data_IF_236885417081
#
_entry.id   IF_236885417081
#
_cell.length_a   1.000
_cell.length_b   1.000
_cell.length_c   1.000
_cell.angle_alpha   90.00
_cell.angle_beta   90.00
_cell.angle_gamma   90.00
#
_symmetry.space_group_name_H-M   'P 1'
#
loop_
_entity.id
_entity.type
_entity.pdbx_description
1 polymer ?
#
# COMPACT_ATOMS: atom_id res chain seq x y z
N UNK A 1 68.60 2.82 51.84
CA UNK A 1 66.99 2.54 51.28
C UNK A 1 66.48 3.41 50.11
N UNK A 2 66.23 3.00 48.64
CA UNK A 2 65.80 3.96 47.95
C UNK A 2 63.98 3.86 47.51
N UNK A 3 63.67 4.94 47.97
CA UNK A 3 61.92 5.15 48.23
C UNK A 3 61.51 4.45 46.71
N UNK A 4 60.41 3.63 47.01
CA UNK A 4 59.55 3.21 45.77
C UNK A 4 58.44 4.70 45.76
N UNK A 5 58.38 5.41 44.57
CA UNK A 5 57.10 6.16 43.62
C UNK A 5 55.81 5.08 43.06
N UNK A 6 54.87 4.93 43.83
CA UNK A 6 53.47 4.66 43.31
C UNK A 6 52.86 5.37 42.57
N UNK A 7 52.87 5.53 41.40
CA UNK A 7 51.81 6.01 39.87
C UNK A 7 50.80 5.64 40.56
N UNK A 8 49.58 6.43 40.91
CA UNK A 8 47.65 6.08 40.26
C UNK A 8 48.00 6.68 38.90
N UNK A 9 47.48 5.58 38.46
CA UNK A 9 46.63 6.00 36.83
C UNK A 9 45.60 6.69 36.78
N UNK A 10 45.07 7.55 36.85
CA UNK A 10 43.52 7.85 37.02
C UNK A 10 43.45 7.99 35.65
N UNK A 11 42.07 6.96 34.93
CA UNK A 11 41.29 6.46 33.59
C UNK A 11 40.55 8.02 33.92
N UNK A 12 40.96 8.40 32.92
CA UNK A 12 39.78 9.77 32.35
C UNK A 12 39.12 9.11 31.50
N UNK A 13 37.50 8.63 32.16
CA UNK A 13 36.52 7.96 31.69
C UNK A 13 35.97 9.35 30.30
N UNK A 14 36.12 9.44 29.26
CA UNK A 14 35.61 10.41 28.37
C UNK A 14 34.00 10.69 28.33
N UNK A 15 33.45 11.77 28.52
CA UNK A 15 31.87 11.91 28.66
C UNK A 15 31.75 11.53 27.04
N UNK A 16 30.78 10.76 26.83
CA UNK A 16 30.17 10.33 25.50
C UNK A 16 29.24 12.00 25.21
N UNK A 17 29.75 12.62 24.39
CA UNK A 17 29.41 14.01 24.10
C UNK A 17 27.96 13.09 23.45
N UNK A 18 26.80 13.73 24.41
CA UNK A 18 25.68 13.95 23.56
C UNK A 18 25.74 14.58 21.66
N UNK A 19 25.32 13.69 21.16
CA UNK A 19 25.32 13.84 19.58
C UNK A 19 23.86 14.45 19.29
N UNK A 20 23.99 15.76 19.18
CA UNK A 20 22.45 16.93 18.92
C UNK A 20 21.98 15.97 17.91
N UNK A 21 20.61 15.41 17.73
CA UNK A 21 20.21 14.73 16.57
C UNK A 21 20.11 15.48 15.68
N UNK A 22 20.43 14.71 14.38
CA UNK A 22 20.41 14.86 12.98
C UNK A 22 18.88 15.26 12.67
N UNK A 23 18.35 16.14 12.70
CA UNK A 23 17.15 16.18 12.10
C UNK A 23 16.50 16.14 10.07
N UNK A 24 17.52 16.38 9.50
CA UNK A 24 17.43 15.79 8.40
C UNK A 24 17.49 14.79 8.17
N UNK A 25 18.50 13.60 8.72
CA UNK A 25 18.36 12.40 8.70
C UNK A 25 17.53 11.86 8.96
N UNK A 26 16.97 12.12 9.86
CA UNK A 26 15.23 11.85 10.65
C UNK A 26 13.94 12.21 10.06
N UNK A 27 14.05 12.81 9.40
CA UNK A 27 13.10 13.67 8.20
C UNK A 27 13.19 12.78 7.04
N UNK A 28 14.46 12.35 6.43
CA UNK A 28 14.65 10.99 5.37
C UNK A 28 14.22 9.93 5.83
N UNK A 29 14.54 9.64 7.26
CA UNK A 29 14.25 8.08 8.25
C UNK A 29 12.38 8.13 8.13
N UNK A 30 11.96 9.07 8.15
CA UNK A 30 10.45 9.30 8.03
C UNK A 30 9.70 9.49 7.00
N UNK A 31 10.15 9.94 5.27
CA UNK A 31 10.06 10.42 4.57
C UNK A 31 9.98 8.84 3.76
N UNK A 32 11.22 8.19 4.21
CA UNK A 32 11.62 6.46 3.62
C UNK A 32 10.70 5.72 3.69
N UNK A 33 10.62 4.90 2.84
CA UNK A 33 9.81 3.16 2.77
C UNK A 33 9.96 1.72 3.51
N UNK A 34 11.07 2.28 5.00
CA UNK A 34 11.77 0.49 5.39
C UNK A 34 10.78 0.50 6.42
N UNK A 35 10.26 1.79 6.93
CA UNK A 35 8.90 1.71 8.61
C UNK A 35 8.02 1.75 7.97
N UNK A 36 7.44 2.74 6.99
CA UNK A 36 6.08 2.63 6.86
C UNK A 36 5.18 3.62 7.51
N UNK A 37 5.61 4.38 8.85
CA UNK A 37 5.10 4.91 9.98
C UNK A 37 3.61 6.16 9.16
N UNK A 38 4.74 6.78 8.60
CA UNK A 38 3.88 7.87 7.77
C UNK A 38 2.70 7.56 6.67
N UNK A 39 2.38 6.12 6.34
CA UNK A 39 0.93 5.61 6.04
C UNK A 39 0.14 5.22 7.01
N UNK A 40 0.14 5.55 7.78
CA UNK A 40 -0.68 5.68 9.01
C UNK A 40 -0.88 6.90 10.11
N UNK A 41 0.64 7.51 9.76
CA UNK A 41 0.68 8.81 11.15
C UNK A 41 0.67 10.05 10.15
N UNK A 42 0.31 9.84 8.95
CA UNK A 42 0.53 10.82 7.68
C UNK A 42 1.79 11.62 7.38
N UNK A 43 2.13 11.95 6.20
CA UNK A 43 3.17 12.54 5.21
C UNK A 43 4.16 13.38 6.41
N UNK A 44 3.15 14.73 7.16
CA UNK A 44 4.00 15.28 8.05
C UNK A 44 3.85 14.90 9.44
N UNK A 45 3.63 13.48 9.94
CA UNK A 45 3.41 13.33 11.96
C UNK A 45 1.89 14.05 11.96
N UNK A 46 0.63 13.94 10.85
CA UNK A 46 -0.62 14.83 11.02
C UNK A 46 -1.41 14.30 11.54
N UNK A 47 -0.97 12.50 11.77
CA UNK A 47 -1.95 11.70 11.90
C UNK A 47 -2.85 11.01 11.27
N UNK A 48 -4.25 10.93 11.05
CA UNK A 48 -5.19 9.92 10.59
C UNK A 48 -5.53 8.85 11.35
N UNK A 49 -5.01 7.88 10.50
CA UNK A 49 -5.46 6.21 11.26
C UNK A 49 -4.49 6.53 12.43
N UNK A 50 -3.53 6.45 12.33
CA UNK A 50 -2.31 6.73 13.68
C UNK A 50 -2.92 8.19 14.39
N UNK A 51 -2.38 8.08 15.57
CA UNK A 51 -2.26 9.13 16.22
C UNK A 51 -1.03 10.20 15.60
N UNK A 52 -1.48 11.69 15.67
CA UNK A 52 -0.59 12.71 15.47
C UNK A 52 0.57 12.69 15.93
N UNK A 53 1.88 13.36 15.76
CA UNK A 53 3.12 13.03 16.03
C UNK A 53 3.47 14.40 15.97
N UNK A 54 3.85 15.02 14.93
CA UNK A 54 3.65 16.61 14.71
C UNK A 54 3.97 17.78 15.82
N UNK A 55 4.52 17.95 16.20
CA UNK A 55 4.16 19.18 17.58
C UNK A 55 3.61 18.45 19.43
N UNK A 56 3.62 16.97 19.02
CA UNK A 56 3.13 16.92 19.67
C UNK A 56 3.06 16.91 21.03
N UNK A 57 4.62 16.96 21.62
CA UNK A 57 5.36 17.00 22.39
C UNK A 57 6.20 15.85 23.36
N UNK A 58 6.04 15.08 22.72
CA UNK A 58 6.16 13.57 23.37
C UNK A 58 7.61 13.52 24.09
N UNK A 59 8.31 12.98 24.85
CA UNK A 59 9.42 12.22 25.31
C UNK A 59 9.62 11.45 24.51
N UNK A 60 11.52 11.68 24.56
CA UNK A 60 12.23 9.96 23.54
C UNK A 60 11.47 9.17 24.31
N UNK A 61 11.25 8.83 26.00
CA UNK A 61 10.97 7.48 26.48
C UNK A 61 9.79 7.14 26.04
N UNK A 62 8.54 8.41 25.63
CA UNK A 62 7.13 7.69 25.68
C UNK A 62 6.99 6.89 24.18
N UNK A 63 8.02 7.84 23.19
CA UNK A 63 7.78 7.99 21.92
C UNK A 63 8.57 5.89 21.58
N UNK A 64 9.55 5.93 22.18
CA UNK A 64 10.07 4.82 22.30
C UNK A 64 9.68 3.55 22.88
N UNK A 65 8.50 3.64 23.92
CA UNK A 65 7.43 2.74 24.66
C UNK A 65 6.39 2.61 23.27
N UNK A 66 5.94 3.96 22.70
CA UNK A 66 5.44 3.34 21.70
C UNK A 66 5.52 2.10 20.27
N UNK A 67 6.61 2.65 20.19
CA UNK A 67 7.57 1.95 19.25
C UNK A 67 7.51 0.97 19.19
N UNK A 68 8.09 0.35 21.13
CA UNK A 68 8.55 -1.11 21.09
C UNK A 68 7.38 -1.44 21.99
N UNK A 69 6.36 -1.06 22.32
CA UNK A 69 5.37 -1.74 22.95
C UNK A 69 3.84 -0.72 22.39
N UNK A 70 3.65 -0.76 21.55
CA UNK A 70 2.13 -0.24 21.01
C UNK A 70 1.34 -0.65 21.39
N UNK A 71 -0.13 0.15 21.55
CA UNK A 71 -1.42 0.40 21.47
C UNK A 71 -2.11 -0.25 20.85
N UNK A 72 -3.18 -0.80 19.84
CA UNK A 72 -4.03 -0.62 19.07
C UNK A 72 -3.55 -1.94 17.56
N UNK A 73 -3.23 -1.54 16.61
CA UNK A 73 -2.86 -2.27 15.71
C UNK A 73 -1.28 -1.34 15.21
N UNK A 74 -0.65 -1.07 16.01
CA UNK A 74 0.58 -0.22 15.37
C UNK A 74 1.44 -1.54 15.29
N UNK A 75 2.36 -1.98 14.44
CA UNK A 75 3.24 -2.86 14.89
C UNK A 75 4.26 -2.64 15.97
N UNK A 76 4.83 -3.41 16.50
CA UNK A 76 5.88 -3.30 17.71
C UNK A 76 7.03 -3.40 16.48
N UNK A 77 8.36 -2.50 16.84
CA UNK A 77 9.47 -2.76 15.85
C UNK A 77 10.37 -2.63 17.43
N UNK A 78 11.89 -3.61 16.86
CA UNK A 78 12.61 -4.07 17.55
C UNK A 78 13.52 -3.06 17.31
N UNK A 79 15.01 -3.77 18.16
CA UNK A 79 16.33 -2.32 18.31
C UNK A 79 16.99 -2.47 16.60
N UNK A 80 16.41 -3.45 16.07
CA UNK A 80 17.48 -3.89 14.81
C UNK A 80 16.39 -3.07 13.61
N UNK A 81 15.59 -2.86 13.99
CA UNK A 81 14.49 -1.96 12.73
C UNK A 81 14.30 -0.89 12.88
N UNK A 82 14.54 -0.37 13.92
CA UNK A 82 14.89 1.51 14.53
C UNK A 82 15.38 1.51 15.89
N UNK A 83 16.39 1.98 15.53
CA UNK A 83 17.62 2.04 16.71
C UNK A 83 17.19 3.28 17.80
N UNK A 84 17.70 2.82 19.31
CA UNK A 84 17.57 4.34 19.91
C UNK A 84 17.83 5.74 19.34
N UNK A 85 19.01 5.82 18.98
CA UNK A 85 19.21 7.00 18.34
C UNK A 85 18.29 7.56 17.27
N UNK A 86 17.90 7.11 16.25
CA UNK A 86 16.75 7.19 15.39
C UNK A 86 15.44 7.09 16.30
N UNK A 87 14.97 6.80 17.08
CA UNK A 87 14.04 7.39 18.06
C UNK A 87 13.95 8.16 18.44
N UNK A 88 15.05 8.80 19.08
CA UNK A 88 15.43 10.09 20.08
C UNK A 88 15.81 11.43 18.60
N UNK A 89 15.87 10.43 17.20
CA UNK A 89 16.13 11.79 16.07
C UNK A 89 14.81 11.82 15.82
N UNK A 90 13.59 10.98 15.63
CA UNK A 90 12.84 10.98 14.95
C UNK A 90 11.74 12.35 16.20
N UNK A 91 11.93 11.82 17.44
CA UNK A 91 11.24 12.83 18.31
C UNK A 91 11.67 13.95 18.51
N UNK A 92 12.51 14.30 17.94
CA UNK A 92 13.59 15.87 18.05
C UNK A 92 12.81 16.29 16.39
N UNK A 93 12.80 15.32 15.64
CA UNK A 93 12.00 16.01 14.43
C UNK A 93 10.47 16.57 14.47
N UNK A 94 9.56 15.54 15.27
CA UNK A 94 8.34 15.66 15.26
C UNK A 94 8.29 17.00 16.40
N UNK A 95 9.10 17.19 17.55
CA UNK A 95 9.15 18.52 18.54
C UNK A 95 9.31 20.09 17.47
N UNK A 96 10.26 19.96 16.05
CA UNK A 96 10.24 20.71 15.28
C UNK A 96 8.93 21.08 14.48
N UNK A 97 8.12 20.07 14.37
CA UNK A 97 7.16 20.44 13.10
C UNK A 97 5.93 21.43 14.59
N UNK A 98 4.79 22.01 13.59
CA UNK A 98 4.11 22.92 13.94
C UNK A 98 3.28 21.51 14.77
N UNK A 99 2.08 21.77 15.76
CA UNK A 99 1.32 20.77 16.25
C UNK A 99 -0.07 21.24 15.36
N UNK A 100 -0.70 20.15 15.10
CA UNK A 100 -1.66 20.33 14.49
C UNK A 100 -2.97 20.39 15.62
N UNK A 101 -3.70 21.17 14.96
CA UNK A 101 -4.73 21.34 16.18
C UNK A 101 -5.68 19.79 16.18
N UNK A 102 -5.81 19.33 15.12
CA UNK A 102 -6.26 18.07 15.17
C UNK A 102 -6.17 17.27 14.21
N UNK A 103 -6.26 15.82 14.32
CA UNK A 103 -5.99 14.60 13.37
C UNK A 103 -5.97 15.00 11.90
N UNK A 104 -5.70 14.46 11.25
CA UNK A 104 -5.96 14.95 9.65
C UNK A 104 -7.20 13.70 9.55
N UNK A 105 -8.22 14.07 8.60
CA UNK A 105 -9.32 13.02 7.90
C UNK A 105 -9.09 11.32 7.65
N UNK A 106 -9.44 10.76 7.94
CA UNK A 106 -9.60 9.24 7.67
C UNK A 106 -9.31 9.35 6.12
N UNK A 107 -8.47 8.59 5.39
CA UNK A 107 -8.68 8.83 3.81
C UNK A 107 -9.83 8.06 3.03
N UNK A 108 -10.84 6.66 4.23
CA UNK A 108 -11.62 6.44 3.79
C UNK A 108 -12.90 6.74 4.96
N UNK A 109 -13.37 7.95 5.17
CA UNK A 109 -14.04 8.03 6.42
C UNK A 109 -15.39 7.18 6.39
N UNK A 110 -15.98 6.64 7.44
CA UNK A 110 -17.15 6.21 8.40
C UNK A 110 -18.49 7.08 7.81
N UNK A 111 -19.27 6.23 6.91
CA UNK A 111 -20.12 6.40 6.37
C UNK A 111 -21.75 5.47 7.09
N UNK A 112 -22.36 6.31 7.42
CA UNK A 112 -23.59 5.30 8.42
C UNK A 112 -24.52 4.64 8.07
N UNK A 113 -24.07 5.29 6.46
CA UNK A 113 -25.29 4.41 5.29
C UNK A 113 -24.53 3.07 4.46
N UNK A 114 -23.23 2.95 5.28
CA UNK A 114 -23.02 1.88 4.81
C UNK A 114 -22.83 0.52 5.34
N UNK A 115 -22.93 -0.45 5.31
CA UNK A 115 -23.38 -2.18 5.31
C UNK A 115 -22.81 -2.33 7.01
N UNK A 116 -23.56 -3.19 7.44
CA UNK A 116 -22.85 -3.72 8.95
C UNK A 116 -21.10 -3.99 8.96
N UNK A 117 -21.14 -4.72 8.29
CA UNK A 117 -19.58 -5.54 7.49
C UNK A 117 -18.95 -4.55 6.93
N UNK A 118 -19.36 -3.34 6.55
CA UNK A 118 -18.22 -2.65 5.87
C UNK A 118 -18.05 -1.34 6.87
N UNK A 119 -18.76 -1.07 8.05
CA UNK A 119 -18.58 -0.04 9.10
C UNK A 119 -17.53 -0.92 10.04
N UNK A 120 -17.22 -1.92 9.69
CA UNK A 120 -16.45 -2.94 11.02
C UNK A 120 -15.56 -2.76 10.25
N UNK A 121 -15.67 -2.91 8.86
CA UNK A 121 -14.21 -2.90 8.17
C UNK A 121 -13.41 -1.66 8.41
N UNK A 122 -14.03 -0.65 7.96
CA UNK A 122 -13.67 0.95 8.32
C UNK A 122 -13.30 1.15 9.12
N UNK A 123 -13.89 0.87 10.55
CA UNK A 123 -13.80 1.25 11.66
C UNK A 123 -13.10 0.72 12.55
N UNK A 124 -11.91 -0.56 11.93
CA UNK A 124 -10.86 -1.26 12.23
C UNK A 124 -10.07 -0.58 11.60
N UNK A 125 -9.95 0.50 10.53
CA UNK A 125 -8.92 0.78 10.02
C UNK A 125 -8.82 0.06 8.66
N UNK A 126 -9.48 -1.12 8.44
CA UNK A 126 -8.59 -1.81 7.19
C UNK A 126 -9.02 -1.00 6.05
N UNK A 127 -9.84 -0.52 5.67
CA UNK A 127 -10.40 0.45 4.68
C UNK A 127 -8.75 1.01 4.31
N UNK A 128 -7.63 1.70 5.33
CA UNK A 128 -7.28 3.15 5.35
C UNK A 128 -5.79 2.47 4.47
N UNK A 129 -5.66 0.96 4.25
CA UNK A 129 -4.78 0.26 3.24
C UNK A 129 -5.62 -0.61 2.12
N UNK A 130 -6.56 -1.38 2.53
CA UNK A 130 -7.29 -2.22 1.24
C UNK A 130 -8.21 -1.61 0.29
N UNK A 131 -8.57 -0.18 0.50
CA UNK A 131 -9.53 0.91 -0.10
C UNK A 131 -10.84 0.85 0.29
N UNK A 132 -11.87 1.50 -0.15
CA UNK A 132 -13.44 1.16 0.47
C UNK A 132 -13.84 0.22 0.17
N UNK A 133 -13.89 -0.49 -0.72
CA UNK A 133 -14.13 -2.17 -1.38
C UNK A 133 -13.28 -3.11 -1.16
N UNK A 134 -12.13 -3.27 -0.44
CA UNK A 134 -11.10 -4.27 0.20
C UNK A 134 -11.03 -5.17 -1.10
N UNK A 135 -10.04 -4.05 -2.11
CA UNK A 135 -10.37 -4.71 -3.30
C UNK A 135 -8.99 -5.49 -3.64
N UNK A 136 -8.11 -5.53 -2.87
CA UNK A 136 -6.66 -6.79 -2.80
C UNK A 136 -7.30 -8.04 -2.05
N UNK A 137 -7.50 -7.83 -0.96
CA UNK A 137 -7.97 -8.79 -0.56
C UNK A 137 -9.21 -9.56 -1.08
N UNK A 138 -10.13 -8.84 -1.79
CA UNK A 138 -10.88 -9.51 -2.73
C UNK A 138 -10.64 -10.61 -3.45
N UNK A 139 -9.49 -9.84 -4.28
CA UNK A 139 -8.55 -10.07 -5.42
C UNK A 139 -7.53 -11.47 -5.03
N UNK A 140 -7.05 -11.43 -3.99
CA UNK A 140 -6.32 -12.42 -3.12
C UNK A 140 -7.19 -13.85 -3.03
N UNK A 141 -8.55 -13.42 -2.66
CA UNK A 141 -9.57 -14.68 -2.51
C UNK A 141 -10.45 -14.87 -3.27
N UNK A 142 -10.37 -14.58 -4.58
CA UNK A 142 -11.11 -14.67 -5.96
C UNK A 142 -10.02 -15.50 -6.63
N UNK A 143 -8.46 -15.74 -6.51
CA UNK A 143 -7.67 -16.00 -7.06
C UNK A 143 -7.41 -17.39 -6.75
N UNK A 144 -8.03 -17.39 -6.16
CA UNK A 144 -7.48 -19.15 -5.27
C UNK A 144 -8.77 -19.77 -4.26
N UNK A 145 -9.65 -18.74 -4.35
CA UNK A 145 -11.18 -19.90 -4.16
C UNK A 145 -10.97 -20.24 -2.41
N UNK A 146 -10.13 -18.92 -1.42
CA UNK A 146 -10.30 -19.20 -0.33
C UNK A 146 -11.07 -18.39 0.71
N UNK A 147 -11.23 -19.35 1.60
CA UNK A 147 -12.60 -18.97 3.03
C UNK A 147 -12.02 -18.03 4.01
N UNK A 148 -13.16 -18.11 5.31
CA UNK A 148 -12.65 -17.71 6.44
C UNK A 148 -11.68 -17.96 7.13
N UNK A 149 -11.15 -18.92 6.79
CA UNK A 149 -9.81 -19.39 7.93
C UNK A 149 -8.96 -18.81 7.60
N UNK A 150 -8.60 -19.08 6.11
CA UNK A 150 -7.34 -17.95 5.13
C UNK A 150 -7.53 -16.74 5.96
N UNK A 151 -8.78 -16.07 5.70
CA UNK A 151 -9.06 -14.53 6.13
C UNK A 151 -8.49 -14.15 7.83
N UNK A 152 -9.00 -15.30 9.02
CA UNK A 152 -8.17 -15.33 10.03
C UNK A 152 -7.09 -15.67 9.86
N UNK A 153 -6.24 -16.37 9.18
CA UNK A 153 -4.79 -15.97 9.52
C UNK A 153 -4.22 -15.03 8.74
N UNK A 154 -4.70 -14.58 7.71
CA UNK A 154 -4.09 -13.48 6.81
C UNK A 154 -3.89 -12.63 7.99
N UNK A 155 -5.12 -12.47 8.94
CA UNK A 155 -5.21 -11.29 9.72
C UNK A 155 -4.36 -10.93 11.50
N UNK A 156 -4.65 -12.39 12.14
CA UNK A 156 -3.78 -12.64 13.11
C UNK A 156 -2.63 -13.19 13.20
N UNK A 157 -2.15 -14.02 12.00
CA UNK A 157 -0.53 -14.72 11.74
C UNK A 157 -0.19 -13.80 10.66
N UNK A 158 -0.25 -12.80 9.94
CA UNK A 158 0.07 -11.95 8.99
C UNK A 158 1.10 -12.56 8.51
N UNK A 159 2.20 -12.15 9.29
CA UNK A 159 3.70 -11.94 9.61
C UNK A 159 3.82 -13.66 8.83
N UNK A 160 3.70 -14.60 8.81
CA UNK A 160 3.66 -16.06 8.42
C UNK A 160 3.06 -16.18 7.27
N UNK A 161 1.92 -15.85 7.44
CA UNK A 161 0.62 -16.47 6.78
C UNK A 161 0.50 -15.07 5.07
N UNK A 162 0.75 -13.99 5.13
CA UNK A 162 1.13 -13.40 3.76
C UNK A 162 1.65 -13.68 2.84
N UNK A 163 3.46 -14.21 3.65
CA UNK A 163 4.21 -14.55 2.61
C UNK A 163 4.19 -15.75 1.33
N UNK A 164 2.91 -16.13 1.76
CA UNK A 164 2.01 -17.76 1.32
C UNK A 164 1.62 -16.98 0.26
N UNK A 165 1.02 -15.58 0.09
CA UNK A 165 -0.23 -15.49 -1.16
C UNK A 165 0.73 -14.03 -1.96
N UNK A 166 1.80 -13.63 -0.95
CA UNK A 166 2.21 -12.50 -1.99
C UNK A 166 3.70 -12.77 -2.58
N UNK A 167 4.27 -12.57 -3.85
CA UNK A 167 5.47 -12.31 -4.34
C UNK A 167 6.26 -11.20 -2.89
N UNK A 168 7.08 -12.24 -2.45
CA UNK A 168 8.36 -11.30 -1.17
C UNK A 168 9.23 -10.62 -2.11
N UNK A 169 8.94 -8.95 -2.71
CA UNK A 169 9.97 -7.80 -2.97
C UNK A 169 10.67 -7.73 -1.70
N UNK A 170 12.42 -7.43 -2.15
CA UNK A 170 13.47 -7.11 -1.10
C UNK A 170 13.00 -5.87 -0.72
N UNK A 171 13.19 -5.52 0.65
CA UNK A 171 12.88 -4.51 1.14
C UNK A 171 11.54 -4.76 1.64
N UNK A 172 10.56 -4.84 1.28
CA UNK A 172 9.14 -4.43 1.77
C UNK A 172 8.92 -5.24 2.93
N UNK A 173 8.33 -4.35 4.09
CA UNK A 173 8.23 -4.59 5.06
C UNK A 173 6.95 -4.21 5.76
N UNK A 174 6.34 -3.94 4.66
CA UNK A 174 4.52 -3.22 5.09
C UNK A 174 3.67 -4.45 5.40
N UNK A 175 4.35 -4.96 7.05
CA UNK A 175 3.15 -5.93 7.53
C UNK A 175 1.79 -5.05 8.02
N UNK A 176 0.81 -5.85 7.54
CA UNK A 176 -0.33 -5.17 8.05
C UNK A 176 -0.40 -4.93 9.46
N UNK A 177 -1.24 -3.98 10.48
CA UNK A 177 -0.79 -3.61 11.64
C UNK A 177 -1.44 -5.30 12.72
N UNK A 178 -1.16 -5.19 14.10
CA UNK A 178 -0.95 -6.26 14.61
C UNK A 178 -2.73 -6.31 15.15
N UNK A 179 -3.18 -7.17 14.74
CA UNK A 179 -4.43 -7.27 15.12
C UNK A 179 -4.56 -8.43 16.13
N UNK A 180 -5.86 -8.50 16.80
CA UNK A 180 -5.49 -9.66 18.10
C UNK A 180 -7.95 -9.48 18.23
N UNK A 181 -7.88 -10.98 18.47
CA UNK A 181 -9.29 -11.30 18.86
C UNK A 181 -9.72 -10.97 19.89
N UNK A 182 -8.93 -10.46 20.68
CA UNK A 182 -9.67 -9.42 21.91
C UNK A 182 -10.06 -7.82 21.29
N UNK A 183 -9.63 -7.42 20.18
CA UNK A 183 -10.03 -6.11 19.60
C UNK A 183 -10.84 -6.02 18.54
N UNK A 184 -10.58 -6.82 17.92
CA UNK A 184 -11.63 -7.46 16.19
C UNK A 184 -11.52 -8.83 16.70
N UNK A 185 -12.84 -9.29 17.14
CA UNK A 185 -13.54 -10.40 17.50
C UNK A 185 -13.55 -11.62 16.43
N UNK A 186 -13.61 -12.43 16.68
CA UNK A 186 -13.91 -13.58 15.67
C UNK A 186 -15.54 -13.25 14.46
N UNK A 187 -15.66 -12.82 15.21
CA UNK A 187 -17.48 -12.68 14.67
C UNK A 187 -17.35 -10.87 13.88
N UNK A 188 -17.43 -9.69 14.35
CA UNK A 188 -16.89 -9.08 13.87
C UNK A 188 -15.80 -9.34 12.16
N UNK A 189 -14.99 -10.04 12.38
CA UNK A 189 -14.26 -10.42 11.21
C UNK A 189 -14.63 -11.36 9.71
N UNK A 190 -15.98 -12.26 10.95
CA UNK A 190 -16.29 -12.82 10.04
C UNK A 190 -17.37 -11.54 9.17
N UNK A 191 -18.40 -10.60 10.18
CA UNK A 191 -19.14 -9.95 9.26
C UNK A 191 -18.41 -9.00 8.32
N UNK A 192 -16.76 -8.97 8.29
CA UNK A 192 -16.51 -8.19 6.81
C UNK A 192 -16.18 -9.10 6.19
N UNK A 193 -15.98 -10.54 6.46
CA UNK A 193 -15.97 -11.13 5.71
C UNK A 193 -17.10 -11.33 4.56
N UNK A 194 -17.92 -11.59 5.72
CA UNK A 194 -19.51 -11.92 4.87
C UNK A 194 -19.56 -11.20 4.00
N UNK A 195 -19.47 -9.30 3.79
CA UNK A 195 -20.03 -8.83 3.56
C UNK A 195 -18.84 -8.52 2.30
N UNK A 196 -17.87 -8.37 2.61
CA UNK A 196 -16.44 -8.57 0.92
C UNK A 196 -17.27 -9.47 0.29
N UNK A 197 -17.82 -10.74 0.47
CA UNK A 197 -17.60 -11.80 0.04
C UNK A 197 -19.20 -12.23 -0.59
N UNK A 198 -20.25 -12.14 0.01
CA UNK A 198 -21.92 -12.31 -0.19
C UNK A 198 -22.28 -10.54 -1.13
N UNK A 199 -21.94 -9.16 -0.47
CA UNK A 199 -22.26 -8.12 -1.09
C UNK A 199 -21.50 -7.96 -2.19
N UNK A 200 -20.47 -7.37 -1.92
CA UNK A 200 -19.55 -7.03 -3.15
C UNK A 200 -18.77 -8.47 -4.07
N UNK A 201 -18.57 -9.29 -3.62
CA UNK A 201 -18.21 -10.79 -4.13
C UNK A 201 -16.96 -10.34 -4.62
N UNK A 202 -16.05 -11.91 -4.81
CA UNK A 202 -14.58 -11.98 -4.65
C UNK A 202 -14.45 -11.54 -6.68
N UNK A 203 -13.38 -10.98 -6.45
CA UNK A 203 -12.51 -10.47 -7.99
C UNK A 203 -11.29 -11.61 -8.54
N UNK A 204 -11.66 -11.36 -9.75
CA UNK A 204 -10.19 -11.70 -10.70
C UNK A 204 -8.66 -11.11 -10.14
N UNK A 205 -7.72 -12.19 -9.84
CA UNK A 205 -6.42 -11.13 -9.44
C UNK A 205 -6.14 -10.96 -10.86
N UNK A 206 -6.07 -9.51 -10.93
CA UNK A 206 -5.48 -8.96 -12.39
C UNK A 206 -4.94 -8.51 -12.10
N UNK A 207 -3.50 -8.10 -12.79
CA UNK A 207 -2.03 -7.18 -12.69
C UNK A 207 -2.00 -6.82 -13.90
N UNK A 208 -1.93 -5.25 -14.34
CA UNK A 208 -1.53 -4.68 -15.35
C UNK A 208 0.36 -4.00 -15.39
N UNK A 209 0.96 -4.41 -16.27
CA UNK A 209 2.09 -4.03 -15.58
C UNK A 209 2.51 -3.18 -17.51
N UNK A 210 3.17 -1.90 -17.53
CA UNK A 210 3.13 -1.03 -17.98
C UNK A 210 4.94 -0.47 -18.37
N UNK A 211 5.52 -1.05 -19.16
CA UNK A 211 7.07 -0.78 -19.58
C UNK A 211 7.47 -0.07 -20.61
N UNK A 212 8.86 0.58 -20.85
CA UNK A 212 9.06 0.89 -22.12
C UNK A 212 9.41 0.08 -22.92
N UNK A 213 9.06 0.04 -24.02
CA UNK A 213 9.85 -1.37 -25.10
C UNK A 213 10.89 -0.86 -25.81
N UNK A 214 10.64 0.28 -27.02
CA UNK A 214 11.50 1.27 -27.76
C UNK A 214 11.32 2.15 -28.29
N UNK A 215 12.30 3.31 -28.05
CA UNK A 215 11.52 4.46 -28.49
C UNK A 215 10.34 4.97 -27.98
N UNK A 216 9.38 5.90 -28.41
CA UNK A 216 8.22 6.08 -27.95
C UNK A 216 7.27 5.29 -27.72
N UNK A 217 7.76 3.74 -27.87
CA UNK A 217 6.48 2.52 -27.50
C UNK A 217 7.11 2.14 -26.33
N UNK A 218 5.55 1.91 -25.73
CA UNK A 218 5.47 1.05 -23.98
C UNK A 218 4.53 0.19 -24.24
N UNK A 219 4.99 -1.25 -24.02
CA UNK A 219 4.45 -2.59 -24.00
C UNK A 219 3.52 -2.60 -22.48
N UNK A 220 2.59 -2.83 -22.68
CA UNK A 220 1.52 -3.42 -21.28
C UNK A 220 1.21 -4.99 -21.16
N UNK A 221 1.70 -5.12 -20.23
CA UNK A 221 0.77 -7.10 -19.81
C UNK A 221 -0.37 -7.05 -18.85
N UNK A 222 -0.92 -7.72 -19.36
CA UNK A 222 -2.34 -7.96 -18.58
C UNK A 222 -2.38 -9.43 -18.01
N UNK A 223 -1.99 -9.78 -16.64
CA UNK A 223 -1.92 -10.74 -16.44
C UNK A 223 -3.37 -11.27 -15.53
N UNK A 224 -4.05 -12.56 -15.30
CA UNK A 224 -4.82 -12.62 -13.71
C UNK A 224 -4.03 -14.21 -13.29
N UNK A 225 -3.26 -13.54 -12.10
CA UNK A 225 -2.48 -14.22 -11.48
C UNK A 225 -3.33 -15.82 -10.30
N UNK A 226 -4.41 -15.49 -10.92
CA UNK A 226 -5.30 -16.48 -9.93
C UNK A 226 -4.44 -17.89 -10.41
N UNK A 227 -5.20 -18.82 -9.69
CA UNK A 227 -4.44 -20.34 -9.38
C UNK A 227 -5.68 -20.84 -10.32
N UNK A 228 -5.31 -21.86 -11.30
CA UNK A 228 -5.76 -23.02 -12.40
C UNK A 228 -7.00 -23.67 -11.76
N UNK A 229 -7.89 -23.81 -12.26
CA UNK A 229 -9.30 -24.56 -11.54
C UNK A 229 -9.94 -23.68 -10.11
N UNK A 230 -9.42 -22.81 -9.23
CA UNK A 230 -9.79 -22.17 -8.55
C UNK A 230 -10.35 -20.71 -8.40
N UNK A 231 -9.32 -19.66 -9.36
CA UNK A 231 -9.23 -18.52 -9.58
C UNK A 231 -10.62 -18.27 -10.63
N UNK A 232 -10.84 -17.28 -10.11
CA UNK A 232 -12.13 -16.23 -11.27
C UNK A 232 -11.37 -15.90 -12.70
N UNK A 233 -12.46 -16.07 -13.71
CA UNK A 233 -11.99 -15.74 -15.03
C UNK A 233 -12.97 -14.03 -15.15
N UNK A 234 -11.94 -13.42 -15.67
CA UNK A 234 -12.27 -11.85 -15.78
C UNK A 234 -13.24 -12.36 -17.56
N UNK A 235 -14.32 -11.78 -17.36
CA UNK A 235 -15.04 -11.84 -18.52
C UNK A 235 -15.73 -9.98 -18.94
N UNK A 236 -15.91 -9.59 -20.01
CA UNK A 236 -15.71 -8.30 -20.80
C UNK A 236 -14.62 -7.29 -20.16
N UNK A 237 -13.23 -7.47 -20.33
CA UNK A 237 -12.51 -7.01 -20.05
C UNK A 237 -12.33 -5.63 -20.48
N UNK A 238 -11.74 -4.52 -20.01
CA UNK A 238 -12.03 -2.74 -20.88
C UNK A 238 -10.42 -2.59 -20.02
N UNK A 239 -9.41 -1.92 -20.88
CA UNK A 239 -8.16 -1.83 -21.23
C UNK A 239 -8.04 -0.54 -21.53
N UNK A 240 -7.78 0.73 -20.70
CA UNK A 240 -7.64 2.28 -20.95
C UNK A 240 -6.11 2.42 -20.87
N UNK A 241 -5.88 3.12 -21.68
CA UNK A 241 -4.44 3.92 -21.28
C UNK A 241 -4.73 5.08 -21.78
N UNK A 242 -4.50 5.86 -20.69
CA UNK A 242 -4.62 7.49 -20.68
C UNK A 242 -3.31 8.00 -21.32
N UNK A 243 -3.96 8.87 -22.61
CA UNK A 243 -2.92 9.34 -23.88
C UNK A 243 -2.61 10.66 -23.10
N UNK A 244 -0.95 11.12 -22.92
CA UNK A 244 -0.71 12.02 -22.51
C UNK A 244 -1.04 13.27 -22.92
N UNK A 245 -1.06 14.29 -22.32
CA UNK A 245 -1.34 15.46 -22.90
C UNK A 245 -0.45 15.93 -23.69
N UNK A 246 -0.92 16.59 -25.14
CA UNK A 246 -0.13 16.56 -26.46
C UNK A 246 0.83 15.29 -27.24
N UNK A 247 0.70 14.17 -26.42
CA UNK A 247 0.69 13.21 -27.26
C UNK A 247 -0.51 12.60 -28.27
N UNK A 248 -0.23 12.10 -29.36
CA UNK A 248 -0.88 10.94 -29.71
C UNK A 248 -0.51 9.30 -30.45
N UNK A 249 -1.56 8.69 -30.33
CA UNK A 249 -1.59 7.41 -30.67
C UNK A 249 -0.78 7.31 -31.77
N UNK A 250 0.34 6.55 -32.49
CA UNK A 250 0.78 6.41 -33.68
C UNK A 250 0.77 5.00 -33.94
N UNK A 251 0.74 4.13 -33.22
CA UNK A 251 0.74 2.40 -33.16
C UNK A 251 -0.01 1.85 -32.10
N UNK A 252 -0.34 0.78 -32.44
CA UNK A 252 -0.44 -0.46 -31.02
C UNK A 252 -0.80 -1.99 -31.69
N UNK A 253 -0.48 -2.62 -30.60
CA UNK A 253 -1.05 -3.92 -30.95
C UNK A 253 -1.49 -4.80 -30.07
N UNK A 254 -1.89 -5.70 -30.16
CA UNK A 254 -3.04 -6.54 -29.44
C UNK A 254 -3.91 -6.61 -29.70
N UNK A 255 -4.89 -7.75 -29.34
CA UNK A 255 -6.54 -7.79 -29.99
C UNK A 255 -7.26 -6.90 -29.16
N UNK A 256 -8.50 -6.58 -30.37
CA UNK A 256 -9.29 -6.26 -29.43
C UNK A 256 -9.23 -4.34 -29.17
N UNK A 257 -8.48 -3.48 -30.04
CA UNK A 257 -8.11 -2.09 -29.87
C UNK A 257 -9.13 -1.52 -30.25
N UNK A 258 -10.09 -0.25 -30.01
CA UNK A 258 -11.19 -0.04 -30.45
C UNK A 258 -10.68 1.57 -30.64
N UNK A 259 -9.75 2.33 -30.81
CA UNK A 259 -8.90 3.51 -31.07
C UNK A 259 -9.00 4.18 -29.80
N UNK A 260 -8.61 5.58 -30.32
CA UNK A 260 -8.58 6.56 -29.15
C UNK A 260 -10.27 7.39 -28.80
N UNK A 261 -10.66 7.44 -27.67
CA UNK A 261 -11.70 8.84 -27.40
C UNK A 261 -11.34 8.82 -26.54
N UNK A 262 -12.22 10.34 -26.21
CA UNK A 262 -12.31 10.49 -24.73
C UNK A 262 -13.40 9.91 -23.81
N UNK A 263 -12.24 10.31 -22.81
CA UNK A 263 -12.73 9.65 -21.79
C UNK A 263 -13.24 10.35 -20.07
N UNK A 264 -14.52 11.17 -20.35
CA UNK A 264 -14.82 11.41 -18.76
C UNK A 264 -14.70 11.56 -17.57
N UNK A 265 -13.91 10.06 -16.76
CA UNK A 265 -13.52 9.94 -15.81
C UNK A 265 -12.09 10.04 -15.96
N UNK A 266 -11.36 9.33 -17.01
CA UNK A 266 -9.91 10.13 -16.63
C UNK A 266 -9.29 11.94 -17.56
N UNK A 267 -10.70 12.22 -17.30
CA UNK A 267 -10.52 13.74 -18.33
C UNK A 267 -9.27 13.88 -19.33
N UNK A 268 -9.87 12.99 -20.59
CA UNK A 268 -8.70 13.10 -21.66
C UNK A 268 -9.14 11.59 -22.60
N UNK A 269 -8.17 12.03 -23.44
CA UNK A 269 -8.17 10.68 -24.35
C UNK A 269 -7.62 9.48 -23.55
N UNK A 270 -8.18 8.24 -24.14
CA UNK A 270 -7.59 6.95 -23.93
C UNK A 270 -7.53 6.01 -24.92
N UNK A 271 -6.49 5.50 -25.35
CA UNK A 271 -6.40 4.36 -25.87
C UNK A 271 -7.01 3.37 -25.16
N UNK A 272 -8.12 2.01 -26.36
CA UNK A 272 -9.31 1.24 -25.61
C UNK A 272 -8.66 0.09 -25.99
N UNK A 273 -8.67 -1.26 -25.44
CA UNK A 273 -8.71 -2.50 -26.00
C UNK A 273 -9.83 -3.00 -25.13
N UNK A 274 -10.25 -4.38 -25.89
CA UNK A 274 -11.92 -4.93 -25.50
C UNK A 274 -11.41 -6.32 -25.58
N UNK A 275 -11.24 -6.97 -24.59
CA UNK A 275 -11.13 -8.55 -24.45
C UNK A 275 -12.14 -9.28 -23.40
N UNK A 276 -12.73 -10.17 -24.52
CA UNK A 276 -13.80 -11.03 -24.01
C UNK A 276 -13.53 -11.73 -23.03
N UNK A 277 -12.18 -12.08 -22.49
CA UNK A 277 -12.11 -13.08 -21.22
C UNK A 277 -10.72 -13.56 -21.05
N UNK A 278 -10.36 -12.95 -19.82
CA UNK A 278 -9.18 -13.33 -19.21
C UNK A 278 -8.78 -14.27 -17.79
N UNK A 279 -9.03 -15.78 -18.26
CA UNK A 279 -8.96 -16.97 -17.41
C UNK A 279 -7.83 -16.92 -16.77
N UNK A 280 -7.32 -17.88 -15.15
CA UNK A 280 -6.24 -17.77 -13.89
C UNK A 280 -5.37 -18.24 -15.25
N UNK A 281 -3.99 -17.42 -14.90
CA UNK A 281 -2.65 -17.69 -15.33
C UNK A 281 -2.72 -17.30 -16.75
N UNK A 282 -3.71 -16.79 -17.77
CA UNK A 282 -3.81 -16.27 -18.97
C UNK A 282 -3.06 -14.73 -18.50
N UNK A 283 -2.33 -14.55 -19.87
CA UNK A 283 -1.26 -12.84 -20.06
C UNK A 283 -2.03 -12.54 -21.64
N UNK A 284 -2.26 -11.27 -21.36
CA UNK A 284 -2.44 -10.56 -22.92
C UNK A 284 -1.30 -9.19 -23.18
N UNK A 285 -0.63 -9.52 -24.06
CA UNK A 285 0.42 -8.41 -24.30
C UNK A 285 0.08 -7.61 -25.12
N UNK A 286 -0.04 -5.73 -25.07
CA UNK A 286 -0.21 -5.28 -26.18
C UNK A 286 0.99 -4.03 -25.80
N UNK A 287 0.73 -3.24 -27.44
CA UNK A 287 1.50 -2.12 -27.01
C UNK A 287 1.17 -0.83 -27.32
N UNK A 288 1.71 0.38 -27.17
CA UNK A 288 1.17 1.33 -27.52
C UNK A 288 2.17 2.55 -28.01
N UNK A 289 2.90 2.97 -28.96
CA UNK A 289 3.02 3.87 -29.73
C UNK A 289 2.44 5.44 -29.84
N UNK A 290 3.79 6.35 -28.89
CA UNK A 290 2.96 7.28 -29.08
C UNK A 290 4.35 8.43 -29.88
N UNK A 291 3.51 9.55 -30.33
CA UNK A 291 3.95 10.52 -30.93
C UNK A 291 5.30 10.99 -30.49
N UNK A 292 5.48 11.32 -29.48
CA UNK A 292 6.18 11.83 -28.43
C UNK A 292 6.49 10.79 -26.63
N UNK A 293 7.72 10.80 -26.48
CA UNK A 293 7.55 10.49 -25.04
C UNK A 293 6.66 11.55 -24.11
N UNK A 294 6.29 10.99 -22.95
CA UNK A 294 5.58 11.78 -22.14
C UNK A 294 6.64 12.72 -21.38
N UNK A 295 6.31 13.83 -20.79
CA UNK A 295 7.19 15.10 -19.87
C UNK A 295 7.41 14.17 -18.65
N UNK A 296 6.46 13.37 -18.23
CA UNK A 296 6.17 12.58 -17.02
C UNK A 296 5.98 11.44 -16.90
N UNK A 297 6.68 10.57 -16.88
CA UNK A 297 6.86 8.43 -17.24
C UNK A 297 5.52 8.60 -16.20
N UNK A 298 4.98 9.15 -15.51
CA UNK A 298 3.56 8.86 -13.87
C UNK A 298 2.30 8.96 -14.65
N UNK A 299 2.91 10.08 -15.84
CA UNK A 299 1.48 10.62 -16.89
C UNK A 299 0.98 8.87 -17.88
N UNK A 300 1.75 8.03 -18.21
CA UNK A 300 1.38 7.43 -18.65
C UNK A 300 0.89 5.86 -17.74
N UNK A 301 -0.46 6.15 -17.74
CA UNK A 301 -1.27 5.50 -16.37
C UNK A 301 -2.67 4.88 -17.56
N UNK A 302 -3.09 3.79 -16.35
CA UNK A 302 -4.63 3.19 -17.27
C UNK A 302 -5.44 2.51 -15.72
N UNK A 303 -6.25 1.85 -16.45
CA UNK A 303 -7.11 1.11 -16.28
C UNK A 303 -7.42 -0.10 -16.66
N UNK A 304 -7.91 -1.23 -15.70
CA UNK A 304 -8.41 -2.35 -16.27
C UNK A 304 -9.35 -2.77 -15.23
N UNK A 305 -10.84 -2.89 -16.44
CA UNK A 305 -11.83 -3.12 -16.08
C UNK A 305 -12.66 -4.25 -16.69
N UNK A 306 -13.86 -4.79 -16.03
CA UNK A 306 -14.34 -5.96 -16.46
C UNK A 306 -16.02 -5.95 -16.13
N UNK A 307 -16.65 -6.48 -16.49
CA UNK A 307 -17.77 -7.00 -16.78
C UNK A 307 -18.67 -8.04 -15.45
N UNK A 308 -17.71 -8.95 -15.49
CA UNK A 308 -18.09 -10.39 -14.68
C UNK A 308 -16.57 -10.70 -13.75
N UNK A 309 -16.94 -11.71 -12.87
CA UNK A 309 -17.22 -11.53 -12.02
C UNK A 309 -17.76 -10.03 -11.01
N UNK A 310 -18.56 -9.71 -10.34
CA UNK A 310 -18.83 -7.94 -10.18
C UNK A 310 -19.91 -8.53 -8.85
N UNK A 311 -20.18 -6.79 -8.43
CA UNK A 311 -20.74 -6.88 -7.42
C UNK A 311 -22.38 -7.42 -7.72
N UNK A 312 -23.28 -7.96 -6.49
CA UNK A 312 -24.66 -8.11 -7.10
C UNK A 312 -25.36 -7.03 -6.92
N UNK A 313 -25.51 -6.08 -5.89
CA UNK A 313 -26.29 -4.85 -5.63
C UNK A 313 -25.87 -3.41 -5.80
N UNK A 314 -24.53 -3.57 -5.90
CA UNK A 314 -23.83 -2.19 -6.25
C UNK A 314 -23.13 -1.77 -7.52
N UNK A 315 -23.53 -1.03 -8.41
CA UNK A 315 -22.60 -0.71 -9.66
C UNK A 315 -21.03 -1.37 -9.55
N UNK A 316 -20.94 -2.30 -10.72
CA UNK A 316 -19.28 -2.63 -10.52
C UNK A 316 -18.13 -1.48 -10.91
N UNK A 317 -17.65 -1.37 -9.56
CA UNK A 317 -16.40 -0.29 -9.74
C UNK A 317 -15.26 -0.94 -9.34
N UNK A 318 -15.07 -2.24 -9.76
CA UNK A 318 -13.65 -3.02 -9.95
C UNK A 318 -12.95 -2.41 -10.68
N UNK A 319 -11.99 -2.22 -10.66
CA UNK A 319 -10.60 -1.69 -11.34
C UNK A 319 -9.34 -2.28 -10.91
N UNK A 320 -8.21 -1.97 -11.76
CA UNK A 320 -6.90 -2.15 -11.33
C UNK A 320 -6.54 -1.28 -12.05
N UNK A 321 -5.87 -0.53 -11.22
CA UNK A 321 -4.83 0.89 -11.72
C UNK A 321 -3.54 0.49 -12.23
N UNK A 322 -2.72 0.77 -13.17
CA UNK A 322 -1.85 0.88 -13.54
C UNK A 322 -1.00 2.51 -13.88
N UNK A 323 0.03 2.23 -13.74
CA UNK A 323 1.00 3.36 -14.20
C UNK A 323 2.46 2.89 -14.02
N UNK A 324 3.00 3.63 -15.31
CA UNK A 324 4.61 3.60 -15.83
C UNK A 324 5.27 4.42 -14.34
N UNK A 325 5.98 2.67 -14.30
CA UNK A 325 7.02 3.41 -12.36
C UNK A 325 8.15 3.61 -13.43
N UNK A 326 8.91 4.59 -13.47
CA UNK A 326 10.05 5.10 -13.00
C UNK A 326 10.99 4.06 -12.64
N UNK A 327 12.26 3.55 -13.52
CA UNK A 327 13.19 2.41 -13.04
C UNK A 327 13.68 2.96 -11.65
N UNK A 328 13.67 1.69 -10.79
CA UNK A 328 14.00 1.95 -9.28
C UNK A 328 15.55 2.70 -9.65
N UNK A 329 15.82 3.49 -8.71
CA UNK A 329 17.01 4.27 -8.29
C UNK A 329 17.61 3.51 -7.02
#
# INVERSE_FOLDING_TARGET
>A
MKTFAVVIALALASPALAQTPDIAASKSLWEGNNLFCKNCHGKTGEGAMGPDLAGRGLSASQFQQEVRKPWGVMPAFTTEQISDAEIAGLTAYFASLPKVAEPAAWRVPLAPEMPPGQQAYVSQGCAQCHGATFDMPRATFGGRNTDFATMKDLVYNHTTAMPKFEEQRPGSRLRMGNFNVLRLTEAQLKEIYDWAKNDLGFRPELRAELAPSAGTTYALNVTNNGEPGKGLTAQGVIIDVVVPAGATVTATTGDGYKGVHMDEKAKGNVAEWQVPRIAPKDAKAFTVTLSQAPANSADLKGTVRWAKPGPKSVPNNDVVNFAMRPPAR
#
